data_IF_979757082812
#
_entry.id   IF_979757082812
#
_cell.length_a   1.000
_cell.length_b   1.000
_cell.length_c   1.000
_cell.angle_alpha   90.00
_cell.angle_beta   90.00
_cell.angle_gamma   90.00
#
_symmetry.space_group_name_H-M   'P 1'
#
loop_
_entity.id
_entity.type
_entity.pdbx_description
1 polymer ?
#
# COMPACT_ATOMS: atom_id res chain seq x y z
N UNK A 1 -11.25 17.66 2.07
CA UNK A 1 -11.84 18.43 0.75
C UNK A 1 -12.32 19.81 1.22
N UNK A 2 -12.35 20.69 0.25
CA UNK A 2 -12.76 21.91 0.60
C UNK A 2 -14.53 21.59 0.03
N UNK A 3 -15.60 21.91 0.92
CA UNK A 3 -16.50 22.21 0.62
C UNK A 3 -17.72 21.28 0.97
N UNK A 4 -18.29 20.77 1.96
CA UNK A 4 -19.47 19.72 2.20
C UNK A 4 -19.92 20.65 3.84
N UNK A 5 -21.29 20.82 3.82
CA UNK A 5 -21.90 21.26 5.09
C UNK A 5 -22.17 20.50 5.43
N UNK A 6 -21.99 20.20 7.08
CA UNK A 6 -22.24 18.94 8.39
C UNK A 6 -23.42 18.21 8.02
N UNK A 7 -24.52 18.63 7.08
CA UNK A 7 -25.39 17.89 6.82
C UNK A 7 -25.22 17.31 5.11
N UNK A 8 -24.50 17.41 4.19
CA UNK A 8 -24.43 16.98 3.25
C UNK A 8 -23.42 16.15 3.17
N UNK A 9 -23.12 15.15 4.27
CA UNK A 9 -22.08 13.37 4.29
C UNK A 9 -22.69 13.09 3.29
N UNK A 10 -22.02 12.59 2.33
CA UNK A 10 -22.42 11.58 1.44
C UNK A 10 -22.81 10.19 1.79
N UNK A 11 -23.57 9.67 1.67
CA UNK A 11 -24.67 8.57 2.78
C UNK A 11 -23.55 7.65 2.02
N UNK A 12 -23.23 6.46 3.42
CA UNK A 12 -22.31 5.76 3.36
C UNK A 12 -22.62 4.79 2.65
N UNK A 13 -23.12 4.65 1.67
CA UNK A 13 -23.68 3.15 0.72
C UNK A 13 -22.89 3.74 -0.62
N UNK A 14 -21.48 3.74 -0.85
CA UNK A 14 -20.30 3.83 -1.43
C UNK A 14 -19.77 2.46 -1.83
N UNK A 15 -20.34 1.83 -3.13
CA UNK A 15 -19.75 0.45 -3.47
C UNK A 15 -18.45 0.12 -4.03
N UNK A 16 -17.99 0.62 -2.87
CA UNK A 16 -16.24 0.01 -2.55
C UNK A 16 -16.26 -1.19 -2.32
N UNK A 17 -15.87 -2.10 -3.16
CA UNK A 17 -15.95 -3.11 -2.87
C UNK A 17 -14.46 -4.32 -2.08
N UNK A 18 -13.46 -3.07 -1.96
CA UNK A 18 -11.95 -3.16 -1.08
C UNK A 18 -12.87 -2.75 0.20
N UNK A 19 -13.61 -1.95 0.62
CA UNK A 19 -13.55 -1.49 1.56
C UNK A 19 -14.70 -2.77 2.07
N UNK A 20 -15.74 -3.20 1.50
CA UNK A 20 -16.60 -4.20 1.95
C UNK A 20 -15.90 -5.62 2.51
N UNK A 21 -14.38 -5.97 1.55
CA UNK A 21 -13.79 -7.26 1.37
C UNK A 21 -13.00 -6.85 2.78
N UNK A 22 -12.47 -5.94 3.55
CA UNK A 22 -12.01 -5.23 4.81
C UNK A 22 -12.86 -5.13 5.84
N UNK A 23 -14.01 -6.04 6.10
CA UNK A 23 -14.36 -5.69 6.87
C UNK A 23 -15.64 -4.19 7.12
N UNK A 24 -15.83 -3.84 6.39
CA UNK A 24 -16.99 -2.33 6.59
C UNK A 24 -18.28 -3.08 6.62
N UNK A 25 -18.64 -2.86 8.35
CA UNK A 25 -20.04 -3.69 7.96
C UNK A 25 -21.00 -3.06 7.87
N UNK A 26 -22.00 -3.66 7.44
CA UNK A 26 -23.54 -2.75 6.62
C UNK A 26 -24.38 -1.95 7.33
N UNK A 27 -23.40 -1.55 8.49
CA UNK A 27 -24.40 -0.66 10.09
C UNK A 27 -25.82 -1.05 10.15
N UNK A 28 -26.34 -2.32 9.60
CA UNK A 28 -27.19 -3.03 9.94
C UNK A 28 -27.86 -3.33 11.21
N UNK A 29 -26.31 -3.63 12.41
CA UNK A 29 -26.32 -4.03 14.12
C UNK A 29 -25.36 -3.20 14.35
N UNK A 30 -25.62 -3.22 16.02
CA UNK A 30 -24.20 -2.53 16.63
C UNK A 30 -23.70 -3.34 17.04
N UNK A 31 -23.44 -4.98 16.92
CA UNK A 31 -22.59 -5.42 17.28
C UNK A 31 -21.16 -5.85 16.33
N UNK A 32 -20.24 -5.40 17.79
CA UNK A 32 -18.77 -5.22 17.19
C UNK A 32 -18.10 -6.38 16.37
N UNK A 33 -19.26 -7.86 16.70
CA UNK A 33 -18.83 -9.13 16.54
C UNK A 33 -18.67 -9.55 15.09
N UNK A 34 -19.22 -8.24 14.07
CA UNK A 34 -19.40 -8.48 12.63
C UNK A 34 -17.98 -8.07 12.20
N UNK A 35 -17.00 -7.93 12.91
CA UNK A 35 -15.66 -7.26 12.43
C UNK A 35 -14.94 -8.55 12.05
N UNK A 36 -14.82 -9.17 10.90
CA UNK A 36 -13.95 -10.77 11.10
C UNK A 36 -12.61 -10.09 11.30
N UNK A 37 -11.61 -10.08 11.90
CA UNK A 37 -10.02 -10.09 12.47
C UNK A 37 -9.60 -10.46 11.80
N UNK A 38 -9.75 -12.02 11.14
CA UNK A 38 -9.24 -12.82 11.06
C UNK A 38 -8.58 -13.03 9.45
N UNK A 39 -7.42 -12.48 9.26
CA UNK A 39 -7.15 -12.44 7.75
C UNK A 39 -7.39 -13.39 6.62
N UNK A 40 -8.35 -12.96 5.61
CA UNK A 40 -9.09 -14.39 5.23
C UNK A 40 -7.44 -14.43 3.70
N UNK A 41 -7.75 -16.14 3.20
CA UNK A 41 -6.81 -15.94 2.06
C UNK A 41 -7.22 -14.96 0.74
N UNK A 42 -8.87 -14.91 0.66
CA UNK A 42 -9.60 -14.12 -0.39
C UNK A 42 -8.61 -12.46 0.24
N UNK A 43 -8.83 -12.20 1.29
CA UNK A 43 -8.46 -10.39 1.48
C UNK A 43 -6.55 -10.42 0.70
N UNK A 44 -5.95 -11.58 1.12
CA UNK A 44 -4.58 -11.65 0.92
C UNK A 44 -4.49 -11.75 -1.06
N UNK A 45 -5.48 -12.82 -1.59
CA UNK A 45 -5.30 -12.62 -3.07
C UNK A 45 -6.16 -10.95 -3.71
N UNK A 46 -7.16 -10.43 -2.62
CA UNK A 46 -7.37 -9.84 -2.95
C UNK A 46 -6.26 -7.68 -3.17
N UNK A 47 -5.47 -8.24 -2.06
CA UNK A 47 -4.05 -7.72 -2.12
C UNK A 47 -3.09 -7.79 -3.70
N UNK A 48 -2.81 -8.89 -2.99
CA UNK A 48 -1.92 -9.29 -4.47
C UNK A 48 -2.42 -8.87 -5.84
N UNK A 49 -3.73 -8.71 -6.11
CA UNK A 49 -4.75 -8.90 -7.56
C UNK A 49 -5.26 -7.45 -7.80
N UNK A 50 -5.19 -6.75 -6.63
CA UNK A 50 -6.37 -6.20 -5.89
C UNK A 50 -5.99 -4.57 -6.90
N UNK A 51 -6.98 -4.15 -7.78
CA UNK A 51 -6.51 -2.78 -8.62
C UNK A 51 -5.94 -1.45 -7.70
N UNK A 52 -6.82 -1.72 -6.86
CA UNK A 52 -5.66 -0.52 -5.47
C UNK A 52 -4.65 -1.07 -5.65
N UNK A 53 -3.87 -2.02 -5.33
CA UNK A 53 -2.32 -2.48 -5.09
C UNK A 53 -1.65 -1.76 -6.64
N UNK A 54 -2.36 -2.15 -7.89
CA UNK A 54 -1.82 -1.68 -8.68
C UNK A 54 -1.70 0.32 -8.91
N UNK A 55 -2.81 0.37 -8.47
CA UNK A 55 -3.03 1.77 -8.96
C UNK A 55 -1.80 2.48 -7.85
N UNK A 56 -1.66 1.82 -6.63
CA UNK A 56 -0.56 2.66 -5.89
C UNK A 56 0.87 2.35 -6.45
N UNK A 57 1.30 1.24 -6.88
CA UNK A 57 2.57 1.03 -7.41
C UNK A 57 2.94 2.30 -9.00
N UNK A 58 1.30 2.36 -9.59
CA UNK A 58 1.80 3.32 -10.78
C UNK A 58 2.16 4.46 -10.56
N UNK A 59 3.67 4.35 -11.00
CA UNK A 59 4.59 5.42 -11.11
C UNK A 59 3.78 6.79 -11.94
N UNK A 60 2.46 6.83 -13.01
CA UNK A 60 1.89 7.45 -13.52
C UNK A 60 1.19 8.78 -12.81
N UNK A 61 1.04 8.27 -11.31
CA UNK A 61 0.60 9.17 -9.84
C UNK A 61 0.63 8.93 -8.31
N UNK A 62 1.94 8.06 -8.68
CA UNK A 62 2.17 7.73 -6.79
C UNK A 62 3.36 8.61 -6.43
N UNK A 63 3.53 8.40 -4.88
CA UNK A 63 3.96 9.18 -4.34
C UNK A 63 6.04 8.90 -4.84
N UNK A 64 5.99 7.83 -5.48
CA UNK A 64 7.25 6.82 -5.96
C UNK A 64 7.45 8.22 -7.02
N UNK A 65 6.75 8.09 -7.96
CA UNK A 65 7.12 9.15 -9.09
C UNK A 65 7.90 10.60 -8.97
N UNK A 66 6.94 11.07 -7.75
CA UNK A 66 8.10 12.26 -7.13
C UNK A 66 9.13 11.98 -6.36
N UNK A 67 9.22 10.36 -6.00
CA UNK A 67 10.84 10.15 -5.40
C UNK A 67 11.40 9.77 -6.43
N UNK A 68 11.10 9.63 -7.15
CA UNK A 68 12.14 9.04 -8.48
C UNK A 68 12.62 10.28 -9.28
N UNK A 69 11.80 11.19 -9.30
CA UNK A 69 12.17 12.90 -9.89
C UNK A 69 12.60 13.51 -9.03
N UNK A 70 13.06 12.93 -7.58
CA UNK A 70 14.01 14.48 -6.78
C UNK A 70 15.13 13.50 -6.99
N UNK A 71 16.64 14.09 -6.50
CA UNK A 71 17.66 13.89 -6.59
C UNK A 71 18.33 13.16 -5.38
N UNK A 72 17.50 12.16 -4.84
CA UNK A 72 17.00 11.31 -3.80
C UNK A 72 18.16 9.90 -4.32
N UNK A 73 18.97 9.54 -3.38
CA UNK A 73 19.53 8.42 -3.96
C UNK A 73 19.05 7.27 -3.16
N UNK A 74 19.48 6.14 -4.57
CA UNK A 74 18.47 4.91 -4.29
C UNK A 74 17.98 4.32 -2.97
N UNK A 75 18.73 4.29 -1.63
CA UNK A 75 18.95 4.10 -0.49
C UNK A 75 17.99 4.62 -0.14
N UNK A 76 17.99 6.16 -0.01
CA UNK A 76 16.69 7.24 0.74
C UNK A 76 15.30 6.71 0.03
N UNK A 77 15.36 6.66 -0.71
CA UNK A 77 14.33 5.95 -1.83
C UNK A 77 13.53 4.66 -1.18
N UNK A 78 14.45 4.02 -1.06
CA UNK A 78 14.14 2.49 -0.17
C UNK A 78 13.55 2.71 1.24
N UNK A 79 14.48 3.24 1.91
CA UNK A 79 14.25 4.15 2.65
C UNK A 79 13.10 4.96 3.36
N UNK A 80 12.38 5.53 2.60
CA UNK A 80 10.79 5.78 2.36
C UNK A 80 9.82 5.17 2.21
N UNK A 81 9.82 4.49 1.19
CA UNK A 81 8.88 3.20 0.68
C UNK A 81 9.19 2.01 2.12
N UNK A 82 10.15 2.23 2.91
CA UNK A 82 9.73 1.02 4.20
C UNK A 82 9.26 2.19 5.24
N UNK A 83 9.54 3.17 5.29
CA UNK A 83 8.96 3.71 6.39
C UNK A 83 7.49 4.00 6.27
N UNK A 84 6.90 4.48 4.67
CA UNK A 84 5.59 4.62 4.30
C UNK A 84 4.54 3.17 4.44
N UNK A 85 5.22 1.95 4.62
CA UNK A 85 4.72 1.23 4.67
C UNK A 85 4.89 0.27 5.85
N UNK A 86 5.73 -0.07 6.62
CA UNK A 86 6.25 -0.55 7.78
C UNK A 86 6.48 0.64 9.12
N UNK A 87 6.70 1.78 8.82
CA UNK A 87 6.87 2.72 9.95
C UNK A 87 8.12 2.47 10.37
N UNK A 88 8.96 1.65 9.86
CA UNK A 88 10.13 1.61 10.39
C UNK A 88 11.50 1.89 9.07
N UNK A 89 12.87 2.22 9.65
CA UNK A 89 13.88 2.30 8.70
C UNK A 89 14.48 0.54 8.29
N UNK A 90 14.56 0.37 6.98
CA UNK A 90 15.01 -1.08 6.55
C UNK A 90 16.10 -1.00 7.13
N UNK A 91 16.34 -2.57 7.40
CA UNK A 91 17.86 -2.65 7.99
C UNK A 91 18.79 -2.83 6.79
N UNK A 92 20.56 -2.99 7.14
CA UNK A 92 21.05 -3.15 6.43
C UNK A 92 21.15 -3.77 5.23
N UNK A 93 20.66 -5.20 5.67
CA UNK A 93 20.68 -6.11 4.38
C UNK A 93 19.41 -6.00 3.71
N UNK A 94 18.34 -5.45 4.08
CA UNK A 94 17.65 -4.84 3.48
C UNK A 94 17.71 -4.39 2.02
N UNK A 95 18.33 -3.06 2.54
CA UNK A 95 18.73 -2.06 1.94
C UNK A 95 20.09 -2.47 0.68
N UNK A 96 20.86 -3.14 1.07
CA UNK A 96 21.93 -3.64 0.36
C UNK A 96 20.84 -4.65 -0.58
N UNK A 97 19.88 -5.27 -0.18
CA UNK A 97 19.59 -6.39 -1.63
C UNK A 97 18.50 -5.69 -2.45
N UNK A 98 18.09 -4.67 -1.89
CA UNK A 98 17.38 -3.80 -3.18
C UNK A 98 18.34 -2.78 -3.60
N UNK A 99 19.37 -2.06 -3.27
CA UNK A 99 20.32 -1.31 -3.79
C UNK A 99 20.90 -2.75 -4.89
N UNK A 100 21.15 -3.68 -4.56
CA UNK A 100 21.70 -4.99 -5.96
C UNK A 100 20.71 -5.50 -7.01
N UNK A 101 19.55 -5.19 -6.20
CA UNK A 101 19.13 -5.43 -7.73
C UNK A 101 18.74 -4.13 -7.98
N UNK A 102 18.66 -3.05 -7.63
CA UNK A 102 17.99 -1.51 -8.43
C UNK A 102 20.02 -1.45 -9.93
N UNK A 103 20.92 -1.94 -9.38
CA UNK A 103 21.90 -2.10 -9.80
C UNK A 103 21.92 -2.99 -10.96
N UNK A 104 21.39 -3.73 -10.97
CA UNK A 104 20.84 -4.98 -11.93
C UNK A 104 19.81 -4.68 -12.81
N UNK A 105 19.11 -3.75 -12.68
CA UNK A 105 18.18 -3.53 -13.12
C UNK A 105 18.16 -2.31 -14.68
N UNK A 106 17.65 -2.64 -15.87
CA UNK A 106 17.68 -1.96 -16.99
C UNK A 106 17.11 -0.65 -16.69
N UNK A 107 16.12 -1.00 -16.12
CA UNK A 107 14.96 0.81 -15.42
C UNK A 107 14.92 0.54 -14.67
N UNK A 108 15.29 1.55 -14.00
CA UNK A 108 15.66 2.11 -12.65
C UNK A 108 14.00 2.04 -11.92
N UNK A 109 12.95 2.69 -12.65
CA UNK A 109 11.96 2.89 -12.20
C UNK A 109 10.66 1.83 -12.17
N UNK A 110 11.07 0.85 -13.33
CA UNK A 110 9.97 -0.39 -12.82
C UNK A 110 10.65 -1.15 -11.58
N UNK A 111 11.52 -1.00 -12.09
CA UNK A 111 12.79 -1.98 -10.70
C UNK A 111 12.23 -1.67 -8.78
N UNK A 112 11.94 0.04 -8.81
CA UNK A 112 11.77 0.70 -7.79
C UNK A 112 9.71 0.22 -7.45
N UNK A 113 8.79 -0.19 -8.86
CA UNK A 113 7.94 -0.37 -8.57
C UNK A 113 7.61 -1.74 -7.89
N UNK A 114 8.60 -2.78 -8.36
CA UNK A 114 8.59 -3.50 -7.92
C UNK A 114 9.33 -4.16 -7.18
N UNK A 115 10.28 -3.10 -6.02
CA UNK A 115 10.39 -3.01 -4.87
C UNK A 115 9.27 -2.45 -3.75
N UNK A 116 8.17 -1.57 -4.34
CA UNK A 116 7.39 -1.36 -3.47
C UNK A 116 6.07 -2.21 -3.61
N UNK A 117 5.94 -2.87 -4.67
CA UNK A 117 4.55 -4.39 -4.78
C UNK A 117 5.87 -5.29 -3.86
N UNK A 118 6.74 -5.75 -3.90
CA UNK A 118 7.61 -7.15 -3.14
C UNK A 118 6.93 -6.57 -1.67
N UNK A 119 7.59 -5.34 -1.13
CA UNK A 119 7.15 -4.44 -0.04
C UNK A 119 5.74 -5.14 0.28
N UNK A 120 4.51 -4.08 -0.47
CA UNK A 120 3.45 -4.02 0.03
C UNK A 120 2.86 -5.67 -0.05
N UNK A 121 3.58 -6.78 -0.32
CA UNK A 121 3.17 -7.81 -0.69
C UNK A 121 3.61 -9.10 0.40
N UNK A 122 4.45 -8.12 0.99
CA UNK A 122 5.43 -8.86 2.10
C UNK A 122 4.24 -9.79 3.20
N UNK A 123 4.94 -10.60 3.62
CA UNK A 123 4.56 -11.20 4.92
C UNK A 123 4.44 -10.32 6.37
N UNK A 124 5.32 -9.53 6.15
CA UNK A 124 5.61 -8.17 7.49
C UNK A 124 4.18 -7.43 7.09
N UNK A 125 4.13 -7.03 5.86
CA UNK A 125 3.01 -5.94 5.64
C UNK A 125 1.69 -6.69 5.87
N UNK A 126 1.54 -7.91 5.36
CA UNK A 126 0.16 -8.77 5.20
C UNK A 126 -0.16 -9.09 6.95
N UNK A 127 0.85 -9.01 7.80
CA UNK A 127 1.00 -9.61 9.17
C UNK A 127 0.90 -8.96 10.53
N UNK A 128 1.93 -8.02 10.28
CA UNK A 128 2.53 -7.35 11.41
C UNK A 128 1.30 -6.16 11.50
N UNK A 129 0.26 -5.86 11.97
CA UNK A 129 -0.52 -4.75 12.06
C UNK A 129 -0.79 -5.06 13.47
#
# INVERSE_FOLDING_TARGET
PLGYRAMELPNGRSEDHFLTAFGRPERETVCAEERQRQPTLSQGLALMNGQIVQQVCDRSRGRLNRLLVSDKGDSDIVSEIYMAAYCRPPSTDEVDRHVAYLAAAEDRGEAMEDILWAVLNSKEFLFQH
#
